data_IF_104822767782
#
_entry.id   IF_104822767782
#
_cell.length_a   1.000
_cell.length_b   1.000
_cell.length_c   1.000
_cell.angle_alpha   90.00
_cell.angle_beta   90.00
_cell.angle_gamma   90.00
#
_symmetry.space_group_name_H-M   'P 1'
#
loop_
_entity.id
_entity.type
_entity.pdbx_description
1 polymer ?
#
# COMPACT_ATOMS: atom_id res chain seq x y z
N UNK A 1 -15.91 2.64 -16.74
CA UNK A 1 -15.31 1.40 -18.12
C UNK A 1 -16.37 0.92 -18.45
N UNK A 2 -16.53 0.06 -19.50
CA UNK A 2 -17.80 -0.33 -20.23
C UNK A 2 -18.75 -1.51 -19.33
N UNK A 3 -17.88 -1.73 -18.06
CA UNK A 3 -18.43 -2.38 -17.02
C UNK A 3 -18.52 -1.82 -15.88
N UNK A 4 -19.17 -0.54 -16.15
CA UNK A 4 -18.92 0.17 -14.72
C UNK A 4 -18.24 0.49 -14.05
N UNK A 5 -17.15 -0.11 -14.35
CA UNK A 5 -16.07 -0.01 -13.20
C UNK A 5 -15.32 1.57 -13.46
N UNK A 6 -15.13 2.09 -12.20
CA UNK A 6 -14.18 3.52 -12.36
C UNK A 6 -12.99 2.97 -11.74
N UNK A 7 -11.72 3.42 -11.74
CA UNK A 7 -10.70 3.32 -11.70
C UNK A 7 -10.32 4.75 -10.70
N UNK A 8 -9.68 5.10 -8.96
CA UNK A 8 -9.36 5.86 -8.46
C UNK A 8 -8.25 5.60 -8.42
N UNK A 9 -7.20 6.61 -8.14
CA UNK A 9 -5.74 6.21 -7.87
C UNK A 9 -5.22 7.79 -7.37
N UNK A 10 -4.34 7.49 -6.45
CA UNK A 10 -3.81 7.94 -5.35
C UNK A 10 -1.87 7.99 -5.41
N UNK A 11 -1.72 8.90 -5.32
CA UNK A 11 -0.25 9.34 -4.72
C UNK A 11 0.29 8.49 -3.95
N UNK A 12 -0.13 8.47 -2.82
CA UNK A 12 0.04 7.00 -1.73
C UNK A 12 -0.62 6.16 -1.53
N UNK A 13 0.00 5.18 -0.82
CA UNK A 13 -1.07 4.14 0.11
C UNK A 13 -1.76 4.01 0.68
N UNK A 14 -1.77 5.27 1.88
CA UNK A 14 -1.89 5.50 3.16
C UNK A 14 -3.15 6.58 2.60
N UNK A 15 -3.01 7.43 1.43
CA UNK A 15 -4.21 7.88 1.01
C UNK A 15 -5.13 7.21 0.67
N UNK A 16 -5.09 6.42 -0.55
CA UNK A 16 -5.79 5.08 -1.07
C UNK A 16 -6.63 4.12 0.32
N UNK A 17 -6.31 4.09 1.64
CA UNK A 17 -6.72 3.04 3.12
C UNK A 17 -7.78 4.40 3.29
N UNK A 18 -6.93 5.54 3.65
CA UNK A 18 -7.77 6.28 4.08
C UNK A 18 -8.77 6.70 3.56
N UNK A 19 -9.06 6.73 2.00
CA UNK A 19 -10.31 6.74 0.96
C UNK A 19 -11.16 5.59 1.62
N UNK A 20 -10.78 4.43 1.51
CA UNK A 20 -11.49 3.47 1.92
C UNK A 20 -12.18 3.19 3.03
N UNK A 21 -11.69 3.48 4.05
CA UNK A 21 -11.98 4.15 5.52
C UNK A 21 -13.65 4.80 5.30
N UNK A 22 -12.95 5.49 4.37
CA UNK A 22 -13.83 7.35 4.70
C UNK A 22 -15.02 6.65 3.40
N UNK A 23 -15.19 5.36 2.51
CA UNK A 23 -16.01 5.43 1.86
C UNK A 23 -16.62 3.96 2.33
N UNK A 24 -17.60 3.63 3.25
CA UNK A 24 -17.30 1.82 3.52
C UNK A 24 -18.11 1.30 2.70
N UNK A 25 -19.35 2.13 1.64
CA UNK A 25 -20.04 1.85 0.73
C UNK A 25 -19.34 1.05 -0.45
N UNK A 26 -18.57 1.77 -0.96
CA UNK A 26 -17.74 1.63 -2.18
C UNK A 26 -17.78 -0.44 -2.50
N UNK A 27 -17.88 -0.76 -3.51
CA UNK A 27 -17.74 -1.94 -3.65
C UNK A 27 -16.31 -1.94 -4.51
N UNK A 28 -15.33 -2.08 -3.55
CA UNK A 28 -13.92 -2.63 -4.24
C UNK A 28 -13.75 -3.75 -4.58
N UNK A 29 -13.74 -3.85 -6.02
CA UNK A 29 -13.56 -4.92 -6.90
C UNK A 29 -11.91 -6.03 -7.03
N UNK A 30 -11.04 -4.38 -6.79
CA UNK A 30 -9.28 -5.12 -6.86
C UNK A 30 -8.89 -3.97 -6.47
N UNK A 31 -7.78 -4.27 -5.99
CA UNK A 31 -6.83 -3.30 -5.40
C UNK A 31 -4.94 -3.08 -6.19
N UNK A 32 -4.72 -2.06 -6.10
CA UNK A 32 -3.75 -2.49 -7.22
C UNK A 32 -2.34 -1.27 -6.65
N UNK A 33 -1.05 -1.84 -5.89
CA UNK A 33 0.24 -1.07 -5.27
C UNK A 33 0.88 -1.21 -6.55
N UNK A 34 1.77 0.08 -6.75
CA UNK A 34 2.58 -0.02 -7.57
C UNK A 34 4.28 -0.05 -6.87
N UNK A 35 4.89 -1.20 -7.27
CA UNK A 35 6.19 -1.70 -6.85
C UNK A 35 7.04 -0.27 -6.78
N UNK A 36 7.86 -0.63 -6.04
CA UNK A 36 9.13 0.88 -5.85
C UNK A 36 9.99 0.19 -6.35
N UNK A 37 10.51 -0.68 -7.00
CA UNK A 37 11.72 -1.03 -7.46
C UNK A 37 11.30 -0.89 -8.92
N UNK A 38 10.77 -1.81 -9.41
CA UNK A 38 10.66 -2.38 -11.04
C UNK A 38 9.50 -1.32 -11.89
N UNK A 39 8.45 -0.91 -10.75
CA UNK A 39 7.54 0.33 -11.11
C UNK A 39 5.91 -0.44 -11.34
N UNK A 40 6.15 -1.71 -11.49
CA UNK A 40 5.00 -2.64 -12.19
C UNK A 40 3.91 -2.37 -10.99
N UNK A 41 2.69 -2.45 -11.71
CA UNK A 41 1.34 -2.66 -11.09
C UNK A 41 1.26 -4.21 -10.51
N UNK A 42 1.09 -4.44 -8.92
CA UNK A 42 1.11 -5.52 -8.12
C UNK A 42 -0.58 -5.48 -7.68
N UNK A 43 -1.05 -6.51 -7.41
CA UNK A 43 -2.54 -6.69 -6.88
C UNK A 43 -1.88 -6.40 -5.50
N UNK A 44 -2.75 -5.71 -4.72
CA UNK A 44 -2.35 -5.85 -3.12
C UNK A 44 -1.91 -6.64 -2.23
N UNK A 45 -2.87 -7.91 -2.78
CA UNK A 45 -2.58 -9.34 -1.74
C UNK A 45 -1.48 -9.52 -2.08
N UNK A 46 -0.88 -9.47 -3.10
CA UNK A 46 0.22 -10.70 -4.35
C UNK A 46 1.71 -9.64 -3.29
N UNK A 47 1.78 -8.15 -3.05
CA UNK A 47 2.69 -7.79 -2.77
C UNK A 47 3.22 -8.11 -1.61
N UNK A 48 4.44 -7.60 -0.96
CA UNK A 48 4.99 -7.12 0.49
C UNK A 48 5.38 -5.40 0.56
N UNK A 49 5.11 -5.43 2.30
CA UNK A 49 4.84 -4.34 2.28
C UNK A 49 6.04 -3.79 3.63
N UNK A 50 6.85 -2.78 3.29
CA UNK A 50 7.59 -2.05 4.42
C UNK A 50 6.88 -1.01 5.11
N UNK A 51 6.55 -1.20 6.49
CA UNK A 51 6.03 0.12 7.07
C UNK A 51 7.29 0.70 7.54
N UNK A 52 7.59 2.02 7.27
CA UNK A 52 8.61 2.63 8.13
C UNK A 52 8.11 2.82 9.97
N UNK A 53 8.95 2.47 10.56
CA UNK A 53 8.93 3.04 12.27
C UNK A 53 8.73 4.32 12.82
N UNK A 54 9.00 5.55 11.62
CA UNK A 54 8.98 6.88 12.12
C UNK A 54 8.41 7.28 10.99
N UNK A 55 6.91 7.88 10.97
CA UNK A 55 5.72 8.06 10.31
C UNK A 55 5.61 9.27 9.56
N UNK A 56 6.92 10.16 9.09
CA UNK A 56 6.90 10.89 8.32
C UNK A 56 8.11 11.11 7.68
N UNK A 57 7.44 10.54 6.36
CA UNK A 57 8.17 10.91 4.95
C UNK A 57 7.63 11.87 4.27
N UNK A 58 8.21 12.80 3.16
CA UNK A 58 7.91 13.83 2.81
C UNK A 58 6.69 13.59 1.90
N UNK A 59 6.19 12.28 1.82
CA UNK A 59 4.79 11.20 1.11
C UNK A 59 3.95 10.80 1.78
N UNK A 60 3.93 10.93 2.96
CA UNK A 60 2.69 10.95 4.00
C UNK A 60 2.47 9.99 4.83
N UNK A 61 2.04 8.75 4.14
CA UNK A 61 2.13 7.26 4.66
C UNK A 61 3.15 6.69 5.20
N UNK A 62 4.38 6.47 4.64
CA UNK A 62 5.92 5.76 5.15
C UNK A 62 5.71 4.19 4.67
N UNK A 63 4.51 3.93 3.87
CA UNK A 63 4.36 2.46 3.70
C UNK A 63 4.77 2.44 1.98
N UNK A 64 5.90 1.69 1.77
CA UNK A 64 6.20 1.30 0.55
C UNK A 64 6.01 -0.37 0.12
N UNK A 65 5.42 -0.41 -1.32
CA UNK A 65 5.21 -1.94 -1.63
C UNK A 65 6.58 -2.36 -2.55
N UNK A 66 6.43 -3.43 -2.61
CA UNK A 66 7.86 -4.26 -3.17
C UNK A 66 6.86 -5.76 -4.13
N UNK A 67 7.52 -6.25 -5.02
CA UNK A 67 7.15 -6.98 -5.56
C UNK A 67 6.73 -8.88 -4.66
N UNK A 68 8.25 -8.66 -3.62
CA UNK A 68 7.85 -9.47 -2.75
C UNK A 68 8.67 -9.41 -1.35
N UNK A 69 8.56 -10.29 -0.64
CA UNK A 69 9.79 -10.08 0.63
C UNK A 69 10.83 -10.15 1.00
N UNK A 70 11.32 -10.41 -0.33
CA UNK A 70 12.54 -10.83 -0.15
C UNK A 70 13.27 -9.30 -1.08
N UNK A 71 12.55 -8.58 -1.58
CA UNK A 71 12.76 -7.37 -2.10
C UNK A 71 12.45 -6.14 -0.60
N UNK A 72 11.44 -6.68 0.02
CA UNK A 72 10.93 -5.39 1.14
C UNK A 72 12.24 -5.70 2.00
N UNK A 73 13.05 -6.67 2.43
CA UNK A 73 13.66 -7.19 3.49
C UNK A 73 14.70 -6.74 3.27
N UNK A 74 15.40 -6.31 1.90
CA UNK A 74 16.88 -6.14 1.16
C UNK A 74 16.97 -4.65 1.23
N UNK A 75 15.54 -3.72 1.59
CA UNK A 75 15.31 -2.44 1.32
C UNK A 75 15.02 -1.68 3.00
N UNK A 76 15.03 -2.96 3.88
CA UNK A 76 14.89 -2.21 5.65
C UNK A 76 16.43 -2.05 5.77
N UNK A 77 17.31 -1.44 5.38
CA UNK A 77 18.54 -0.87 5.79
C UNK A 77 18.09 0.70 5.69
N UNK A 78 17.71 0.54 4.11
CA UNK A 78 17.60 2.44 3.73
C UNK A 78 16.17 2.92 4.75
N UNK A 79 15.03 1.97 5.11
CA UNK A 79 13.68 2.70 5.59
C UNK A 79 13.49 2.40 6.61
N UNK A 80 14.30 1.84 7.64
CA UNK A 80 14.12 1.36 9.05
C UNK A 80 12.89 1.30 9.37
N UNK A 81 11.98 0.10 8.60
CA UNK A 81 10.68 -0.17 9.29
C UNK A 81 10.85 -1.96 9.35
N UNK A 82 9.58 -2.24 9.19
CA UNK A 82 9.18 -3.62 9.05
C UNK A 82 8.13 -4.07 8.26
N UNK A 83 8.49 -5.44 7.60
CA UNK A 83 7.79 -6.04 6.63
C UNK A 83 6.26 -6.37 7.33
N UNK A 84 5.42 -6.17 6.18
CA UNK A 84 3.66 -6.76 6.42
C UNK A 84 3.50 -7.02 5.17
N UNK A 85 2.49 -7.90 5.61
CA UNK A 85 1.43 -8.53 4.23
C UNK A 85 0.47 -7.09 4.01
N UNK A 86 -0.41 -6.79 3.24
CA UNK A 86 -1.39 -6.23 2.76
C UNK A 86 -2.45 -6.02 3.93
N UNK A 87 -2.93 -7.38 4.35
CA UNK A 87 -4.38 -7.53 5.49
C UNK A 87 -3.39 -6.68 6.92
N UNK A 88 -1.95 -6.74 7.53
CA UNK A 88 -1.59 -6.21 8.02
C UNK A 88 -1.32 -4.61 7.97
N UNK A 89 -1.24 -4.31 7.01
CA UNK A 89 -1.17 -2.17 6.17
C UNK A 89 -2.47 -1.97 6.57
N UNK A 90 -3.29 -3.12 6.22
CA UNK A 90 -5.21 -2.42 6.16
C UNK A 90 -5.67 -2.23 7.80
N UNK A 91 -5.33 -3.58 8.37
CA UNK A 91 -5.18 -2.94 9.78
C UNK A 91 -4.62 -2.56 10.90
N UNK A 92 -3.39 -1.98 10.57
CA UNK A 92 -2.76 -0.80 11.21
C UNK A 92 -3.44 0.84 11.00
N UNK A 93 -4.29 0.77 10.23
CA UNK A 93 -4.87 1.76 9.16
C UNK A 93 -6.38 1.82 9.98
N UNK A 94 -6.36 1.03 10.63
CA UNK A 94 -7.86 0.95 11.03
C UNK A 94 -7.57 1.08 12.30
N UNK A 95 -6.84 0.89 13.25
CA UNK A 95 -6.29 1.23 14.62
C UNK A 95 -6.11 2.74 14.74
N UNK A 96 -5.28 3.66 14.29
CA UNK A 96 -5.01 4.87 14.20
C UNK A 96 -6.54 6.12 14.02
#
# INVERSE_FOLDING_TARGET
SPDGVEAVVFDDIGCMLDYMKANTTLKVTSQFVRDYQGKAWLPAESASFLVKSSAHTAMGSGIIAFLDESHARASMSDFRGSVASWGAVVASKSSD
#
